data_IF_230390539053
#
_entry.id   IF_230390539053
#
_cell.length_a   1.000
_cell.length_b   1.000
_cell.length_c   1.000
_cell.angle_alpha   90.00
_cell.angle_beta   90.00
_cell.angle_gamma   90.00
#
_symmetry.space_group_name_H-M   'P 1'
#
loop_
_entity.id
_entity.type
_entity.pdbx_description
1 polymer ?
#
# COMPACT_ATOMS: atom_id res chain seq x y z
N UNK A 1 3.06 7.42 40.69
CA UNK A 1 3.23 6.84 40.09
C UNK A 1 2.22 6.04 38.43
N UNK A 2 1.96 6.07 37.55
CA UNK A 2 1.44 5.57 36.81
C UNK A 2 2.23 4.14 36.37
N UNK A 3 2.08 3.48 36.67
CA UNK A 3 3.23 2.42 35.68
C UNK A 3 2.90 1.89 34.76
N UNK A 4 3.58 2.89 33.17
CA UNK A 4 2.98 2.41 31.86
C UNK A 4 3.69 0.53 31.60
N UNK A 5 2.75 0.13 31.23
CA UNK A 5 3.21 -1.24 30.69
C UNK A 5 4.57 -0.95 30.09
N UNK A 6 5.59 -2.08 30.15
CA UNK A 6 6.65 -2.20 29.63
C UNK A 6 6.15 -2.41 28.05
N UNK A 7 6.83 -2.25 27.09
CA UNK A 7 6.94 -2.17 25.36
C UNK A 7 6.21 -3.66 25.30
N UNK A 8 5.14 -3.94 24.69
CA UNK A 8 4.76 -5.02 24.23
C UNK A 8 5.19 -5.40 22.63
N UNK A 9 5.64 -6.04 22.24
CA UNK A 9 7.01 -6.53 21.32
C UNK A 9 6.51 -6.46 19.85
N UNK A 10 4.74 -5.92 19.62
CA UNK A 10 4.09 -5.24 19.04
C UNK A 10 3.49 -4.67 18.64
N UNK A 11 3.84 -3.35 19.18
CA UNK A 11 3.57 -1.98 18.80
C UNK A 11 3.83 -1.50 17.37
N UNK A 12 3.22 -0.79 16.90
CA UNK A 12 3.38 -0.49 15.44
C UNK A 12 4.66 0.45 15.57
N UNK A 13 5.34 0.51 14.99
CA UNK A 13 6.55 1.39 14.95
C UNK A 13 6.34 2.35 13.38
N UNK A 14 6.76 3.84 13.68
CA UNK A 14 7.19 5.07 12.77
C UNK A 14 8.23 5.18 12.90
N UNK A 15 8.83 4.47 11.73
CA UNK A 15 10.39 4.63 11.21
C UNK A 15 10.30 6.21 10.66
N UNK A 16 11.60 7.50 10.23
CA UNK A 16 11.38 8.39 9.84
C UNK A 16 13.06 8.25 9.18
N UNK A 17 12.95 8.86 7.71
CA UNK A 17 14.19 8.94 7.11
C UNK A 17 14.18 10.54 6.60
N UNK A 18 15.01 11.53 6.70
CA UNK A 18 15.44 12.62 6.24
C UNK A 18 16.59 12.01 5.22
N UNK A 19 16.64 12.19 3.77
CA UNK A 19 17.46 12.13 2.84
C UNK A 19 17.18 13.18 1.37
N UNK A 20 17.99 12.47 0.52
CA UNK A 20 18.27 13.55 -1.09
C UNK A 20 18.03 12.18 -1.64
N UNK A 21 16.76 12.45 -2.78
CA UNK A 21 16.90 11.84 -3.91
C UNK A 21 18.32 11.87 -4.99
N UNK A 22 18.30 10.84 -5.82
CA UNK A 22 18.97 10.85 -6.78
C UNK A 22 18.71 11.56 -7.93
N UNK A 23 19.33 11.49 -8.94
CA UNK A 23 19.03 12.03 -10.56
C UNK A 23 18.28 11.00 -10.84
N UNK A 24 16.70 11.32 -11.42
CA UNK A 24 15.29 10.38 -11.91
C UNK A 24 16.05 10.54 -13.20
N UNK A 25 15.99 9.13 -14.26
CA UNK A 25 16.13 8.77 -15.31
C UNK A 25 14.82 8.40 -15.58
N UNK A 26 14.18 9.02 -16.41
CA UNK A 26 12.63 8.36 -16.83
C UNK A 26 12.77 7.21 -17.56
N UNK A 27 13.79 6.60 -18.14
CA UNK A 27 13.74 5.51 -18.88
C UNK A 27 14.34 4.32 -17.76
N UNK A 28 14.68 4.52 -16.74
CA UNK A 28 15.45 3.75 -15.82
C UNK A 28 15.21 4.16 -13.92
N UNK A 29 13.92 4.17 -13.88
CA UNK A 29 12.89 4.93 -12.56
C UNK A 29 14.35 3.84 -11.42
N UNK A 30 14.43 4.70 -10.18
CA UNK A 30 14.91 3.86 -9.47
C UNK A 30 14.41 3.31 -9.12
N UNK A 31 14.76 1.98 -8.19
CA UNK A 31 13.90 0.69 -7.32
C UNK A 31 14.36 0.85 -5.98
N UNK A 32 15.75 0.48 -6.10
CA UNK A 32 16.18 0.14 -5.25
C UNK A 32 16.44 1.19 -3.63
N UNK A 33 16.48 2.41 -3.88
CA UNK A 33 16.92 3.42 -3.11
C UNK A 33 15.71 3.92 -2.32
N UNK A 34 15.55 4.63 -1.23
CA UNK A 34 14.79 5.04 -1.05
C UNK A 34 14.27 6.22 -1.41
N UNK A 35 13.01 7.03 -1.23
CA UNK A 35 12.22 6.56 -0.76
C UNK A 35 11.64 5.62 -1.75
N UNK A 36 12.09 4.88 -3.32
CA UNK A 36 11.17 4.27 -4.15
C UNK A 36 10.85 2.77 -3.42
N UNK A 37 12.44 2.36 -2.97
CA UNK A 37 12.14 0.89 -2.39
C UNK A 37 10.27 0.52 -1.42
N UNK A 38 10.64 1.50 -0.76
CA UNK A 38 8.82 1.52 0.14
C UNK A 38 8.14 1.77 -0.33
N UNK A 39 8.07 2.26 -1.73
CA UNK A 39 6.57 2.03 -2.36
C UNK A 39 6.49 0.58 -3.24
N UNK A 40 7.85 0.14 -3.59
CA UNK A 40 7.40 -1.03 -3.91
C UNK A 40 7.59 -2.33 -3.20
N UNK A 41 7.62 -1.90 -2.29
CA UNK A 41 7.97 -3.02 -0.79
C UNK A 41 6.50 -3.54 -0.76
N UNK A 42 5.42 -2.67 -0.49
CA UNK A 42 4.18 -2.77 -0.61
C UNK A 42 3.49 -4.23 -1.50
N UNK A 43 2.97 -5.03 -0.72
CA UNK A 43 2.64 -6.09 -1.33
C UNK A 43 1.12 -5.89 -2.33
N UNK A 44 0.66 -5.36 -1.60
CA UNK A 44 -0.86 -5.11 -1.82
C UNK A 44 -1.32 -3.71 -1.65
N UNK A 45 -1.69 -2.54 -2.70
CA UNK A 45 -2.08 -1.45 -1.70
C UNK A 45 -3.54 -1.13 -2.52
N UNK A 46 -4.02 -0.44 -0.93
CA UNK A 46 -5.36 -0.09 -1.29
C UNK A 46 -5.72 1.20 -1.63
N UNK A 47 -4.47 2.26 -1.23
CA UNK A 47 -4.90 3.73 -1.26
C UNK A 47 -3.46 4.28 -1.71
N UNK A 48 -3.62 5.15 -2.44
CA UNK A 48 -2.61 5.86 -3.11
C UNK A 48 -2.91 7.48 -2.56
N UNK A 49 -2.34 8.12 -1.87
CA UNK A 49 -2.36 9.56 -1.95
C UNK A 49 -1.90 10.81 -1.82
N UNK A 50 -2.00 11.79 -2.30
CA UNK A 50 -1.12 12.83 -2.71
C UNK A 50 -1.99 14.33 -2.27
N UNK A 51 -0.85 14.93 -1.50
CA UNK A 51 -1.23 16.72 -0.93
C UNK A 51 -0.31 17.38 -1.71
N UNK A 52 -0.80 18.22 -2.36
CA UNK A 52 -0.28 19.42 -2.91
C UNK A 52 -0.63 20.90 -2.96
N UNK A 53 0.05 21.96 -3.00
CA UNK A 53 -0.39 22.95 -3.23
C UNK A 53 -0.89 23.28 -4.75
N UNK A 54 -2.65 24.06 -4.70
CA UNK A 54 -3.24 24.01 -6.07
C UNK A 54 -2.35 24.46 -6.97
N UNK A 55 -1.25 25.58 -6.99
CA UNK A 55 -0.76 26.53 -7.93
C UNK A 55 0.21 25.12 -8.45
N UNK A 56 0.38 23.86 -7.79
CA UNK A 56 1.54 22.71 -8.26
C UNK A 56 -0.05 21.79 -8.91
N UNK A 57 -0.83 21.30 -8.51
CA UNK A 57 -1.73 21.16 -9.12
C UNK A 57 -2.61 21.32 -10.49
N UNK A 58 -2.45 22.75 -10.00
CA UNK A 58 -2.78 23.07 -11.73
C UNK A 58 -1.52 22.92 -12.52
N UNK A 59 -0.39 23.13 -12.27
CA UNK A 59 0.80 23.08 -13.59
C UNK A 59 0.92 21.47 -14.15
N UNK A 60 0.66 20.50 -12.73
CA UNK A 60 0.66 18.81 -12.95
C UNK A 60 -0.70 18.69 -13.83
N UNK A 61 -1.67 19.10 -13.77
CA UNK A 61 -2.70 18.88 -14.26
C UNK A 61 -2.75 18.48 -15.81
N UNK A 62 -2.10 19.50 -16.79
CA UNK A 62 -1.43 18.87 -17.80
C UNK A 62 -0.43 18.28 -18.21
N UNK A 63 0.10 17.74 -17.79
CA UNK A 63 1.60 17.01 -17.60
C UNK A 63 0.44 15.54 -16.88
N UNK A 64 -0.25 15.25 -16.17
CA UNK A 64 -0.84 14.28 -15.31
C UNK A 64 -2.11 13.98 -16.04
N UNK A 65 -2.64 14.35 -16.68
CA UNK A 65 -4.11 14.20 -17.29
C UNK A 65 -3.92 12.70 -18.25
N UNK A 66 -2.80 12.24 -18.20
CA UNK A 66 -2.62 10.64 -18.43
C UNK A 66 -2.86 9.85 -17.29
N UNK A 67 -3.05 10.50 -16.25
CA UNK A 67 -2.57 9.25 -15.22
C UNK A 67 -3.91 10.09 -14.27
N UNK A 68 -4.23 10.85 -14.50
CA UNK A 68 -5.71 11.17 -14.04
C UNK A 68 -6.95 11.27 -14.68
N UNK A 69 -6.63 10.58 -15.92
CA UNK A 69 -7.68 10.17 -16.62
C UNK A 69 -7.36 8.64 -17.19
N UNK A 70 -6.60 8.61 -18.26
CA UNK A 70 -6.21 7.21 -19.06
C UNK A 70 -5.75 6.01 -18.43
N UNK A 71 -4.91 6.34 -17.44
CA UNK A 71 -4.18 5.34 -17.14
C UNK A 71 -4.31 5.28 -15.60
N UNK A 72 -5.66 5.41 -15.40
CA UNK A 72 -5.85 5.29 -13.73
C UNK A 72 -6.07 4.19 -13.44
N UNK A 73 -5.56 2.77 -12.34
CA UNK A 73 -5.11 1.53 -12.45
C UNK A 73 -6.57 0.59 -12.21
N UNK A 74 -6.85 0.00 -12.98
CA UNK A 74 -8.23 -1.16 -12.92
C UNK A 74 -7.62 -2.23 -12.67
N UNK A 75 -8.72 -2.83 -12.21
CA UNK A 75 -8.34 -4.40 -11.46
C UNK A 75 -9.75 -4.88 -11.78
N UNK A 76 -9.97 -5.72 -11.60
CA UNK A 76 -11.23 -7.32 -11.47
C UNK A 76 -11.77 -7.62 -10.26
N UNK A 77 -12.87 -7.45 -10.17
CA UNK A 77 -13.90 -8.31 -9.08
C UNK A 77 -13.84 -9.52 -9.64
N UNK A 78 -13.91 -10.88 -9.19
CA UNK A 78 -14.63 -12.08 -9.77
C UNK A 78 -14.59 -12.86 -8.69
N UNK A 79 -15.57 -13.74 -9.16
CA UNK A 79 -15.74 -15.46 -7.76
C UNK A 79 -15.63 -16.47 -8.57
N UNK A 80 -14.49 -17.23 -7.76
CA UNK A 80 -14.37 -18.50 -8.32
C UNK A 80 -13.62 -19.06 -7.11
N UNK A 81 -13.85 -20.39 -7.20
CA UNK A 81 -12.96 -21.75 -6.20
C UNK A 81 -11.55 -21.68 -6.26
N UNK A 82 -10.56 -21.70 -5.68
CA UNK A 82 -8.83 -21.90 -5.64
C UNK A 82 -8.68 -22.97 -6.62
N UNK A 83 -9.56 -24.02 -6.93
CA UNK A 83 -9.23 -25.13 -7.82
C UNK A 83 -9.16 -24.27 -9.79
N UNK A 84 -9.75 -23.43 -10.11
CA UNK A 84 -9.77 -22.47 -10.82
C UNK A 84 -8.67 -21.85 -11.38
N UNK A 85 -7.55 -21.53 -10.14
CA UNK A 85 -6.44 -21.30 -10.30
C UNK A 85 -5.40 -21.85 -10.95
N UNK A 86 -5.50 -23.42 -11.17
CA UNK A 86 -4.97 -24.15 -10.98
C UNK A 86 -5.13 -25.06 -12.56
N UNK A 87 -6.29 -24.64 -13.39
CA UNK A 87 -7.10 -25.17 -14.65
C UNK A 87 -6.68 -24.39 -15.76
N UNK A 88 -6.24 -25.03 -16.82
CA UNK A 88 -6.08 -24.63 -17.99
C UNK A 88 -5.48 -22.90 -18.58
N UNK A 89 -5.69 -22.35 -19.07
CA UNK A 89 -4.97 -20.73 -19.56
C UNK A 89 -5.27 -20.36 -18.16
N UNK A 90 -5.89 -20.08 -17.63
CA UNK A 90 -5.36 -19.24 -16.17
C UNK A 90 -4.14 -19.52 -15.44
N UNK A 91 -3.87 -21.06 -15.55
CA UNK A 91 -2.78 -21.36 -14.82
C UNK A 91 -1.50 -21.27 -15.51
N UNK A 92 -1.58 -21.82 -17.17
CA UNK A 92 -0.54 -21.53 -18.12
C UNK A 92 0.05 -19.93 -18.36
N UNK A 93 -1.21 -19.19 -18.50
CA UNK A 93 -1.00 -17.63 -19.25
C UNK A 93 -0.62 -16.33 -17.80
N UNK A 94 -1.87 -16.63 -16.60
CA UNK A 94 -1.41 -16.02 -15.60
C UNK A 94 -0.39 -16.01 -14.38
N UNK A 95 -0.11 -17.24 -13.87
CA UNK A 95 0.63 -17.85 -12.88
C UNK A 95 2.21 -18.53 -13.89
N UNK A 96 2.21 -18.75 -14.77
CA UNK A 96 3.54 -19.87 -15.11
C UNK A 96 4.20 -18.78 -16.11
N UNK A 97 3.64 -17.90 -17.18
CA UNK A 97 3.98 -17.22 -18.01
C UNK A 97 3.91 -15.54 -17.61
N UNK A 98 2.98 -15.03 -17.30
CA UNK A 98 2.51 -13.51 -16.65
C UNK A 98 2.94 -13.36 -15.13
N UNK A 99 2.18 -12.31 -14.80
CA UNK A 99 2.21 -11.73 -13.33
C UNK A 99 1.06 -11.05 -12.94
N UNK A 100 0.64 -12.08 -12.29
CA UNK A 100 -0.84 -11.29 -11.51
C UNK A 100 -0.70 -10.98 -10.09
N UNK A 101 -1.93 -10.16 -9.71
CA UNK A 101 -1.99 -10.26 -8.03
C UNK A 101 -3.25 -10.72 -7.97
N UNK A 102 -3.56 -11.20 -6.78
CA UNK A 102 -5.06 -11.33 -6.30
C UNK A 102 -4.86 -11.40 -4.72
N UNK A 103 -5.98 -10.92 -4.43
CA UNK A 103 -6.48 -10.65 -2.98
C UNK A 103 -7.97 -11.37 -2.51
N UNK A 104 -8.09 -12.42 -1.65
CA UNK A 104 -9.61 -13.17 -1.40
C UNK A 104 -10.34 -11.84 -0.85
N UNK A 105 -11.42 -12.14 -0.35
CA UNK A 105 -12.08 -10.99 0.35
C UNK A 105 -12.12 -12.06 1.54
N UNK A 106 -12.09 -11.28 2.84
CA UNK A 106 -11.97 -11.96 4.80
C UNK A 106 -11.38 -10.97 5.42
N UNK A 107 -11.72 -11.54 6.75
CA UNK A 107 -10.50 -11.06 7.90
C UNK A 107 -9.66 -11.78 8.27
N UNK A 108 -7.99 -12.07 8.32
CA UNK A 108 -7.57 -13.03 8.47
C UNK A 108 -7.63 -13.23 10.09
N UNK A 109 -8.04 -12.95 10.82
CA UNK A 109 -8.58 -13.46 12.17
C UNK A 109 -9.73 -14.63 12.26
N UNK A 110 -10.54 -14.46 11.33
CA UNK A 110 -11.63 -15.08 11.40
C UNK A 110 -12.57 -16.14 10.39
N UNK A 111 -11.35 -15.44 8.89
CA UNK A 111 -12.07 -16.59 7.56
C UNK A 111 -10.69 -16.98 7.09
N UNK A 112 -10.52 -18.12 6.02
CA UNK A 112 -9.36 -18.56 5.43
C UNK A 112 -9.27 -17.71 4.35
N UNK A 113 -7.84 -16.54 4.68
CA UNK A 113 -8.11 -15.90 3.41
C UNK A 113 -6.56 -16.12 2.60
N UNK A 114 -6.70 -15.84 1.06
CA UNK A 114 -5.48 -16.26 0.34
C UNK A 114 -5.12 -15.06 -0.14
N UNK A 115 -3.90 -15.22 -0.80
CA UNK A 115 -3.26 -13.98 -1.72
C UNK A 115 -2.49 -14.70 -2.68
N UNK A 116 -1.89 -13.94 -3.67
CA UNK A 116 -1.14 -14.63 -5.07
C UNK A 116 -0.34 -13.39 -5.25
N UNK A 117 0.76 -13.19 -5.39
CA UNK A 117 1.87 -12.61 -5.53
C UNK A 117 3.40 -12.80 -5.72
N UNK A 118 3.39 -12.61 -7.13
CA UNK A 118 4.97 -12.93 -7.79
C UNK A 118 4.59 -14.78 -7.97
N UNK A 119 3.62 -15.18 -7.95
CA UNK A 119 3.55 -16.63 -8.26
C UNK A 119 3.14 -17.77 -7.25
N UNK A 120 3.47 -16.82 -6.02
CA UNK A 120 3.59 -17.59 -4.61
C UNK A 120 1.98 -17.41 -4.19
N UNK A 121 0.91 -18.51 -3.91
CA UNK A 121 0.51 -18.51 -3.15
C UNK A 121 0.32 -18.54 -1.82
N UNK A 122 -0.51 -17.85 -1.03
CA UNK A 122 -0.31 -17.89 0.19
C UNK A 122 -1.85 -18.01 0.87
N UNK A 123 -1.81 -18.96 1.83
CA UNK A 123 -3.28 -19.57 2.21
C UNK A 123 -2.98 -19.29 3.89
N UNK A 124 -4.11 -17.94 4.60
CA UNK A 124 -4.51 -18.18 5.90
C UNK A 124 -5.69 -18.91 6.04
N UNK A 125 -5.42 -20.17 7.37
CA UNK A 125 -6.36 -20.88 7.05
C UNK A 125 -6.24 -21.74 8.84
N UNK A 126 -7.49 -21.80 9.30
CA UNK A 126 -8.13 -21.92 10.58
C UNK A 126 -7.53 -23.32 10.72
N UNK A 127 -7.18 -24.19 11.84
CA UNK A 127 -7.02 -25.21 12.00
C UNK A 127 -7.63 -26.36 11.40
N UNK A 128 -8.96 -26.56 11.25
CA UNK A 128 -9.56 -27.54 11.17
C UNK A 128 -9.36 -27.68 9.02
N UNK A 129 -8.91 -26.32 8.51
CA UNK A 129 -8.86 -26.17 6.97
C UNK A 129 -8.14 -26.84 7.36
N UNK A 130 -6.79 -26.56 7.96
CA UNK A 130 -5.40 -26.98 7.76
C UNK A 130 -5.30 -28.39 7.40
N UNK A 131 -5.87 -28.65 8.46
CA UNK A 131 -5.70 -30.22 9.12
C UNK A 131 -6.11 -31.43 8.04
N UNK A 132 -7.27 -30.89 7.58
CA UNK A 132 -8.09 -31.44 6.47
C UNK A 132 -7.47 -31.36 4.98
N UNK A 133 -7.17 -29.94 4.75
CA UNK A 133 -6.42 -29.84 3.12
C UNK A 133 -5.17 -30.62 3.42
N UNK A 134 -4.43 -31.08 4.54
CA UNK A 134 -3.15 -31.68 4.70
C UNK A 134 -1.94 -30.99 4.00
N UNK A 135 -2.00 -29.79 3.72
CA UNK A 135 -0.96 -28.74 3.82
C UNK A 135 0.05 -29.11 4.03
N UNK A 136 1.22 -28.42 3.61
CA UNK A 136 2.28 -28.23 4.38
C UNK A 136 2.42 -26.68 4.47
N UNK A 137 2.53 -26.41 5.78
CA UNK A 137 2.65 -25.20 6.64
C UNK A 137 3.10 -24.97 7.79
N UNK A 138 3.25 -23.71 8.59
CA UNK A 138 4.20 -23.36 9.53
C UNK A 138 2.64 -22.84 10.45
N UNK A 139 2.83 -22.67 11.80
CA UNK A 139 1.99 -21.58 12.69
C UNK A 139 1.97 -20.67 12.46
N UNK A 140 1.19 -20.21 12.16
CA UNK A 140 0.81 -18.04 12.50
C UNK A 140 0.70 -17.69 13.70
N UNK A 141 1.68 -16.70 14.33
CA UNK A 141 1.14 -15.70 15.28
C UNK A 141 1.83 -16.64 16.62
N UNK A 142 1.64 -15.91 17.92
CA UNK A 142 2.88 -16.19 19.01
C UNK A 142 2.81 -17.62 19.63
N UNK A 143 3.58 -18.23 19.76
CA UNK A 143 3.23 -19.53 21.13
C UNK A 143 3.15 -18.57 22.41
N UNK A 144 1.91 -19.22 23.12
CA UNK A 144 1.72 -19.52 24.39
C UNK A 144 0.32 -18.23 25.02
N UNK A 145 -0.07 -17.63 24.01
CA UNK A 145 -1.40 -16.64 24.40
C UNK A 145 -2.63 -17.86 23.94
N UNK A 146 -2.93 -18.10 25.52
CA UNK A 146 -4.34 -19.37 25.02
C UNK A 146 -5.42 -19.06 24.95
N UNK A 147 -5.98 -17.09 24.45
CA UNK A 147 -6.80 -16.23 23.88
C UNK A 147 -6.93 -15.89 22.41
N UNK A 148 -5.98 -16.77 21.43
CA UNK A 148 -6.33 -16.52 20.16
C UNK A 148 -6.50 -17.82 19.70
N UNK A 149 -7.50 -17.85 18.26
CA UNK A 149 -7.54 -19.24 17.73
C UNK A 149 -5.66 -19.55 16.99
N UNK A 150 -5.75 -20.66 16.82
CA UNK A 150 -3.99 -21.06 15.85
C UNK A 150 -4.43 -20.75 14.51
N UNK A 151 -3.55 -20.18 14.05
CA UNK A 151 -3.67 -20.02 12.53
C UNK A 151 -2.62 -20.73 11.91
N UNK A 152 -2.60 -20.94 10.40
CA UNK A 152 -1.91 -21.64 9.84
C UNK A 152 -1.55 -21.06 8.55
N UNK A 153 -0.06 -20.78 8.02
CA UNK A 153 -0.18 -20.22 6.96
C UNK A 153 0.96 -21.45 6.06
N UNK A 154 0.42 -21.32 4.93
CA UNK A 154 0.91 -22.00 3.48
C UNK A 154 0.86 -21.52 2.39
N UNK A 155 2.11 -21.71 2.17
CA UNK A 155 2.75 -20.96 0.76
C UNK A 155 3.23 -21.86 -0.37
N UNK A 156 2.84 -21.70 -1.05
CA UNK A 156 2.86 -22.56 -2.54
C UNK A 156 3.65 -21.80 -3.46
N UNK A 157 4.91 -22.30 -4.05
CA UNK A 157 5.08 -21.46 -5.11
C UNK A 157 4.62 -22.01 -6.28
N UNK A 158 3.86 -21.54 -7.39
CA UNK A 158 3.13 -22.22 -8.49
C UNK A 158 4.25 -22.53 -9.36
N UNK A 159 5.30 -21.24 -9.44
CA UNK A 159 6.24 -21.21 -10.49
C UNK A 159 6.70 -22.86 -10.93
N UNK A 160 7.21 -23.19 -9.42
CA UNK A 160 8.35 -24.12 -9.32
C UNK A 160 7.93 -25.59 -10.97
N UNK A 161 9.07 -26.18 -11.42
CA UNK A 161 8.73 -27.22 -11.94
C UNK A 161 8.48 -28.16 -11.69
N UNK A 162 7.97 -28.42 -10.18
CA UNK A 162 6.77 -29.64 -9.32
C UNK A 162 6.18 -28.98 -9.92
N UNK A 163 5.38 -27.86 -9.85
CA UNK A 163 4.41 -27.45 -9.80
C UNK A 163 3.16 -28.08 -11.16
N UNK A 164 3.46 -29.11 -12.02
CA UNK A 164 2.78 -29.40 -12.88
C UNK A 164 1.70 -30.59 -12.65
N UNK A 165 0.65 -30.81 -13.62
CA UNK A 165 -0.36 -31.53 -13.19
C UNK A 165 0.80 -33.18 -13.70
N UNK A 166 -0.32 -34.14 -12.78
CA UNK A 166 0.66 -35.30 -12.77
C UNK A 166 1.62 -35.70 -11.69
N UNK A 167 2.24 -34.48 -11.16
CA UNK A 167 3.19 -34.79 -10.40
C UNK A 167 2.89 -34.70 -8.85
N UNK A 168 2.92 -35.63 -8.31
CA UNK A 168 2.53 -36.30 -6.98
C UNK A 168 2.36 -34.80 -5.67
N UNK A 169 3.51 -33.77 -6.01
CA UNK A 169 3.19 -32.61 -4.91
C UNK A 169 1.79 -31.41 -5.38
N UNK A 170 1.86 -31.68 -6.75
CA UNK A 170 1.04 -31.37 -7.76
C UNK A 170 -0.53 -31.72 -7.22
N UNK A 171 -0.71 -32.68 -7.63
CA UNK A 171 -2.17 -33.47 -7.28
C UNK A 171 -2.73 -33.47 -5.37
N UNK A 172 -1.55 -33.17 -4.94
CA UNK A 172 -2.35 -33.04 -3.06
C UNK A 172 -2.58 -31.41 -3.25
N UNK A 173 -2.15 -30.71 -3.46
CA UNK A 173 -2.79 -29.07 -4.24
C UNK A 173 -3.88 -29.32 -4.75
N UNK A 174 -4.18 -30.07 -5.64
CA UNK A 174 -5.46 -30.13 -6.66
C UNK A 174 -6.55 -30.78 -5.77
N UNK A 175 -6.51 -31.57 -4.79
CA UNK A 175 -6.69 -32.59 -3.92
C UNK A 175 -7.32 -31.77 -3.12
N UNK A 176 -6.80 -30.79 -2.38
CA UNK A 176 -7.03 -30.08 -1.49
C UNK A 176 -8.42 -28.64 -1.75
N UNK A 177 -7.84 -28.27 -3.23
CA UNK A 177 -8.98 -27.47 -3.45
C UNK A 177 -10.19 -27.92 -4.21
N UNK A 178 -9.96 -29.12 -4.69
CA UNK A 178 -11.17 -29.72 -5.16
C UNK A 178 -12.35 -30.47 -3.98
N UNK A 179 -11.48 -30.52 -3.32
CA UNK A 179 -12.25 -31.37 -1.60
C UNK A 179 -12.51 -30.91 -0.57
N UNK A 180 -11.10 -30.13 -0.55
CA UNK A 180 -11.41 -29.49 1.13
C UNK A 180 -11.86 -27.46 1.08
N UNK A 181 -11.01 -26.82 0.17
CA UNK A 181 -11.26 -25.45 -0.15
C UNK A 181 -12.39 -25.36 -1.25
N UNK A 182 -13.36 -26.10 -1.22
CA UNK A 182 -14.23 -25.50 -2.40
C UNK A 182 -14.74 -24.57 -2.59
N UNK A 183 -15.16 -23.78 -1.30
CA UNK A 183 -16.29 -22.83 -1.70
C UNK A 183 -15.41 -21.79 -2.58
N UNK A 184 -16.51 -21.60 -3.32
CA UNK A 184 -15.76 -20.10 -3.99
C UNK A 184 -15.97 -18.68 -3.45
N UNK A 185 -14.45 -18.22 -3.44
CA UNK A 185 -14.22 -16.71 -3.05
C UNK A 185 -14.24 -15.64 -3.99
N UNK A 186 -14.43 -14.64 -3.58
CA UNK A 186 -14.79 -13.33 -3.81
C UNK A 186 -12.93 -12.86 -4.09
N UNK A 187 -12.26 -12.80 -5.47
CA UNK A 187 -10.96 -11.81 -5.46
C UNK A 187 -11.06 -10.80 -6.31
N UNK A 188 -10.06 -9.74 -5.50
CA UNK A 188 -9.67 -8.20 -6.48
C UNK A 188 -8.88 -9.39 -7.41
N UNK A 189 -8.72 -9.17 -8.60
CA UNK A 189 -7.65 -9.57 -9.28
C UNK A 189 -6.88 -8.26 -10.23
N UNK A 190 -5.62 -7.78 -10.44
CA UNK A 190 -4.80 -7.17 -11.25
C UNK A 190 -3.88 -7.73 -11.86
N UNK A 191 -3.96 -7.63 -13.18
CA UNK A 191 -3.20 -8.35 -14.33
C UNK A 191 -1.93 -7.28 -14.61
N UNK A 192 -0.21 -7.49 -13.81
CA UNK A 192 0.64 -6.83 -14.46
C UNK A 192 1.64 -6.51 -15.82
N UNK A 193 0.97 -7.52 -16.41
CA UNK A 193 1.27 -8.55 -17.43
C UNK A 193 1.66 -7.56 -18.69
N UNK A 194 2.28 -6.79 -19.31
CA UNK A 194 2.36 -6.27 -20.59
C UNK A 194 1.27 -6.83 -21.96
N UNK A 195 1.38 -7.98 -21.47
CA UNK A 195 0.86 -8.88 -23.05
C UNK A 195 -0.45 -9.29 -23.19
N UNK A 196 -0.79 -8.37 -23.93
CA UNK A 196 -2.35 -8.76 -24.78
C UNK A 196 -2.27 -10.63 -25.15
N UNK A 197 -3.42 -11.10 -23.67
CA UNK A 197 -3.85 -12.20 -24.25
C UNK A 197 -4.69 -12.15 -25.56
N UNK A 198 -4.80 -13.25 -26.31
CA UNK A 198 -5.29 -13.91 -27.31
C UNK A 198 -7.07 -13.62 -26.88
N UNK A 199 -6.96 -14.31 -25.93
CA UNK A 199 -8.04 -15.01 -25.03
C UNK A 199 -7.98 -14.55 -23.75
N UNK A 200 -8.54 -13.55 -22.40
CA UNK A 200 -8.64 -13.32 -21.51
C UNK A 200 -9.31 -14.37 -20.54
N UNK A 201 -8.45 -15.08 -20.00
CA UNK A 201 -8.85 -16.50 -19.12
C UNK A 201 -9.38 -16.09 -18.03
N UNK A 202 -9.61 -15.04 -17.75
CA UNK A 202 -10.74 -14.70 -16.53
C UNK A 202 -12.50 -14.56 -17.43
N UNK A 203 -12.27 -14.65 -18.77
CA UNK A 203 -13.44 -14.06 -18.96
C UNK A 203 -15.05 -14.92 -18.66
N UNK A 204 -14.71 -16.26 -18.66
CA UNK A 204 -15.71 -17.80 -17.99
C UNK A 204 -16.14 -17.40 -17.04
N UNK A 205 -15.43 -16.40 -16.00
CA UNK A 205 -15.67 -16.09 -14.56
C UNK A 205 -16.64 -14.59 -14.46
N UNK A 206 -16.98 -13.69 -15.57
CA UNK A 206 -17.61 -12.97 -15.81
C UNK A 206 -17.07 -11.66 -14.65
N UNK A 207 -16.15 -11.13 -15.13
CA UNK A 207 -14.68 -10.45 -14.12
C UNK A 207 -16.00 -9.03 -13.94
N UNK A 208 -15.79 -8.18 -13.02
CA UNK A 208 -16.27 -7.18 -13.11
C UNK A 208 -14.96 -5.97 -12.72
N UNK A 209 -14.87 -5.76 -13.77
CA UNK A 209 -13.72 -4.44 -14.09
C UNK A 209 -14.49 -3.21 -13.06
N UNK A 210 -13.25 -2.65 -12.37
CA UNK A 210 -12.97 -1.33 -11.82
C UNK A 210 -11.60 -0.83 -11.99
N UNK A 211 -11.93 0.44 -12.03
CA UNK A 211 -11.35 1.68 -12.36
C UNK A 211 -11.03 2.11 -11.03
N UNK A 212 -10.47 2.64 -10.29
CA UNK A 212 -9.75 3.60 -9.66
C UNK A 212 -9.87 5.26 -10.25
N UNK A 213 -11.06 5.59 -9.94
CA UNK A 213 -11.08 6.81 -10.70
C UNK A 213 -9.87 7.73 -9.30
N UNK A 214 -9.46 8.96 -9.66
CA UNK A 214 -9.12 9.65 -8.68
C UNK A 214 -10.14 10.67 -8.17
N UNK A 215 -10.19 10.80 -6.85
CA UNK A 215 -10.97 11.38 -5.80
C UNK A 215 -10.09 12.72 -5.70
N UNK A 216 -10.32 13.85 -6.31
CA UNK A 216 -10.06 15.07 -6.19
C UNK A 216 -10.92 16.33 -4.70
N UNK A 217 -9.66 16.37 -4.13
CA UNK A 217 -10.63 17.31 -3.43
C UNK A 217 -9.96 18.91 -2.74
N UNK A 218 -10.65 19.85 -3.25
CA UNK A 218 -9.76 21.46 -2.70
C UNK A 218 -10.35 22.22 -2.44
N UNK A 219 -10.27 21.78 -0.86
CA UNK A 219 -11.23 23.11 -0.03
C UNK A 219 -10.07 23.51 1.50
N UNK A 220 -9.10 23.13 1.47
CA UNK A 220 -7.96 23.01 2.29
C UNK A 220 -7.67 24.63 2.17
N UNK A 221 -7.90 25.39 3.10
CA UNK A 221 -7.11 26.81 2.93
C UNK A 221 -6.23 26.39 4.24
N UNK A 222 -4.86 26.42 4.50
CA UNK A 222 -3.87 25.75 5.41
C UNK A 222 -2.66 26.52 5.95
N UNK A 223 -2.40 26.63 7.03
CA UNK A 223 -0.86 27.35 7.69
C UNK A 223 -0.31 26.35 6.71
N UNK A 224 1.03 26.36 6.36
CA UNK A 224 2.21 25.61 5.69
C UNK A 224 3.29 25.70 6.79
N UNK A 225 3.77 24.53 7.31
CA UNK A 225 4.54 24.21 8.38
C UNK A 225 5.49 24.78 7.69
N UNK A 226 6.65 24.86 8.22
CA UNK A 226 8.44 25.01 7.82
C UNK A 226 8.84 23.73 7.86
N UNK A 227 8.58 23.62 5.90
CA UNK A 227 9.76 22.08 5.66
C UNK A 227 10.97 22.05 5.94
N UNK A 228 11.22 22.16 7.10
CA UNK A 228 13.11 22.54 7.24
C UNK A 228 13.41 21.48 8.24
N UNK A 229 13.85 20.09 8.25
CA UNK A 229 14.38 19.51 8.48
C UNK A 229 15.65 19.64 9.57
N UNK A 230 15.78 20.04 10.80
CA UNK A 230 16.95 20.31 11.80
C UNK A 230 17.96 20.00 10.74
N UNK A 231 19.16 20.68 11.39
CA UNK A 231 20.50 20.29 10.70
C UNK A 231 21.15 19.02 11.21
N UNK A 232 21.52 18.01 10.79
CA UNK A 232 22.39 16.85 11.04
C UNK A 232 23.69 17.38 11.41
N UNK A 233 24.18 17.58 12.72
CA UNK A 233 25.45 17.36 12.84
C UNK A 233 26.29 16.24 13.68
N UNK A 234 25.72 15.32 13.54
CA UNK A 234 25.54 14.10 14.51
C UNK A 234 24.20 13.00 13.56
N UNK A 235 25.13 11.85 13.54
CA UNK A 235 24.56 10.28 13.26
C UNK A 235 22.88 9.59 13.51
N UNK A 236 22.78 10.56 15.05
CA UNK A 236 21.39 10.24 15.63
C UNK A 236 20.95 11.00 15.50
N UNK A 237 19.92 10.97 14.54
CA UNK A 237 18.74 12.18 14.98
C UNK A 237 18.05 12.33 16.05
N UNK A 238 18.15 14.01 16.15
CA UNK A 238 18.22 14.59 17.28
C UNK A 238 16.85 14.34 18.04
N UNK A 239 16.22 14.77 19.42
CA UNK A 239 14.84 15.09 19.56
C UNK A 239 14.36 15.50 18.94
N UNK A 240 14.76 17.20 18.90
CA UNK A 240 13.89 17.76 17.61
C UNK A 240 13.94 17.45 16.02
N UNK A 241 14.59 16.60 15.67
CA UNK A 241 14.07 16.28 14.49
C UNK A 241 12.58 15.13 14.74
N UNK A 242 13.03 14.43 16.06
CA UNK A 242 11.85 13.57 16.14
C UNK A 242 10.34 14.34 16.32
N UNK A 243 10.54 15.45 16.85
CA UNK A 243 9.12 16.33 17.19
C UNK A 243 8.98 16.87 15.52
N UNK A 244 10.05 17.43 14.73
CA UNK A 244 9.79 18.22 13.74
C UNK A 244 8.53 16.70 13.17
N UNK A 245 9.76 15.54 12.92
CA UNK A 245 8.42 14.32 12.15
C UNK A 245 7.31 13.93 12.54
N UNK A 246 7.29 14.31 14.01
CA UNK A 246 5.84 13.53 14.66
C UNK A 246 4.65 14.98 13.94
N UNK A 247 5.18 16.19 14.34
CA UNK A 247 4.89 17.25 14.40
C UNK A 247 3.90 17.38 12.19
N UNK A 248 4.76 17.28 11.48
CA UNK A 248 4.49 17.01 9.66
C UNK A 248 3.79 15.71 9.59
N UNK A 249 4.30 15.18 10.23
CA UNK A 249 3.48 13.64 9.76
C UNK A 249 1.73 13.90 10.48
N UNK A 250 1.63 14.57 11.25
CA UNK A 250 0.37 14.18 12.41
C UNK A 250 -0.62 15.40 11.63
N UNK A 251 0.34 16.62 10.75
CA UNK A 251 -0.36 17.38 10.38
C UNK A 251 -1.15 17.23 8.45
N UNK A 252 -0.32 16.32 8.53
CA UNK A 252 -0.31 15.73 7.00
C UNK A 252 -1.66 14.65 7.19
N UNK A 253 -1.67 14.01 8.11
CA UNK A 253 -2.36 13.02 8.66
C UNK A 253 -3.85 13.29 8.84
N UNK A 254 -3.87 14.81 9.32
CA UNK A 254 -5.10 15.23 9.35
C UNK A 254 -5.57 16.09 8.14
N UNK A 255 -4.80 16.47 7.47
CA UNK A 255 -5.50 16.49 6.23
C UNK A 255 -5.61 15.17 5.15
N UNK A 256 -4.91 14.38 5.47
CA UNK A 256 -6.06 13.09 4.76
C UNK A 256 -7.02 12.77 5.53
N UNK A 257 -7.42 13.21 6.73
CA UNK A 257 -8.49 12.73 7.26
C UNK A 257 -9.62 14.10 7.12
N UNK A 258 -8.99 15.19 6.22
CA UNK A 258 -10.28 16.07 6.06
C UNK A 258 -10.93 16.63 7.36
N UNK A 259 -9.54 17.16 8.13
CA UNK A 259 -10.08 17.72 9.75
C UNK A 259 -9.85 19.34 9.72
N UNK A 260 -11.20 19.91 10.08
CA UNK A 260 -11.01 21.43 9.92
C UNK A 260 -9.90 21.89 11.18
N UNK A 261 -9.08 20.86 11.42
CA UNK A 261 -8.61 21.98 12.90
C UNK A 261 -7.30 22.17 11.77
N UNK A 262 -6.98 21.70 10.47
CA UNK A 262 -5.54 22.75 9.80
C UNK A 262 -6.10 23.77 8.99
N UNK A 263 -7.41 23.80 9.38
CA UNK A 263 -7.49 25.04 8.30
C UNK A 263 -7.13 26.63 9.13
N UNK A 264 -6.56 27.25 8.39
CA UNK A 264 -5.85 29.07 8.95
C UNK A 264 -7.01 29.89 9.46
N UNK A 265 -8.49 29.38 9.05
CA UNK A 265 -9.82 30.12 10.11
C UNK A 265 -10.21 29.30 10.85
N UNK A 266 -9.65 28.15 10.86
CA UNK A 266 -10.38 27.33 12.61
C UNK A 266 -10.15 27.89 13.83
N UNK A 267 -11.42 28.11 14.69
CA UNK A 267 -11.86 28.81 15.95
C UNK A 267 -12.38 27.81 16.87
N UNK A 268 -11.47 26.47 17.29
CA UNK A 268 -12.05 25.44 18.04
C UNK A 268 -11.79 26.20 19.15
N UNK A 269 -12.94 26.03 19.85
CA UNK A 269 -12.60 26.00 21.22
C UNK A 269 -11.66 25.17 21.87
N UNK A 270 -10.54 25.84 22.94
CA UNK A 270 -9.53 25.21 23.21
C UNK A 270 -9.68 24.14 24.85
N UNK A 271 -11.07 23.89 25.00
CA UNK A 271 -11.44 22.97 26.00
C UNK A 271 -11.86 21.64 25.33
N UNK A 272 -12.60 21.65 23.50
CA UNK A 272 -12.52 20.76 22.74
C UNK A 272 -11.27 20.40 22.07
N UNK A 273 -10.30 21.03 21.61
CA UNK A 273 -9.33 20.43 20.88
C UNK A 273 -7.97 21.30 21.18
N UNK A 274 -6.83 21.14 21.40
CA UNK A 274 -6.20 21.71 22.01
C UNK A 274 -4.77 21.90 20.78
N UNK A 275 -4.93 21.21 19.56
CA UNK A 275 -3.78 20.71 18.25
C UNK A 275 -4.10 22.30 17.66
N UNK A 276 -2.67 22.17 17.87
CA UNK A 276 -2.44 23.78 16.83
C UNK A 276 -1.44 23.41 15.73
N UNK A 277 -1.78 23.80 14.40
CA UNK A 277 -0.54 23.39 13.50
C UNK A 277 1.24 23.90 13.64
N UNK A 278 1.39 23.02 12.54
CA UNK A 278 3.01 23.41 13.61
C UNK A 278 3.42 24.62 12.87
N UNK A 279 4.49 25.62 13.35
CA UNK A 279 4.87 27.16 12.98
C UNK A 279 5.17 26.77 11.60
N UNK A 280 4.70 27.43 11.39
CA UNK A 280 4.46 27.76 9.45
C UNK A 280 5.21 29.17 9.14
N UNK A 281 4.33 29.37 7.56
CA UNK A 281 4.05 30.58 7.37
C UNK A 281 2.78 31.51 7.98
N UNK A 282 2.72 32.61 7.78
CA UNK A 282 1.57 33.32 8.13
C UNK A 282 0.37 33.48 7.33
N UNK A 283 0.99 33.28 5.86
CA UNK A 283 0.14 33.44 4.79
C UNK A 283 -0.66 31.87 4.51
N UNK A 284 -1.80 31.97 4.29
CA UNK A 284 -2.88 30.27 4.03
C UNK A 284 -2.57 30.14 2.41
N UNK A 285 -2.01 28.53 2.25
CA UNK A 285 -1.64 28.11 1.22
C UNK A 285 -3.40 27.12 0.95
N UNK A 286 -3.44 27.13 0.01
CA UNK A 286 -4.64 26.61 -0.45
C UNK A 286 -4.11 24.82 -1.33
N UNK A 287 -5.08 24.16 -0.70
CA UNK A 287 -4.59 22.47 -0.52
C UNK A 287 -4.98 21.99 -1.53
N UNK A 288 -5.20 21.02 -2.99
CA UNK A 288 -5.53 19.86 -2.55
C UNK A 288 -4.92 18.34 -2.84
N UNK A 289 -5.81 17.78 -2.40
CA UNK A 289 -5.83 16.07 -1.86
C UNK A 289 -6.41 15.35 -2.81
N UNK A 290 -5.78 14.47 -3.55
CA UNK A 290 -5.54 13.37 -4.98
C UNK A 290 -5.81 12.13 -4.20
N UNK A 291 -6.83 11.02 -4.32
CA UNK A 291 -6.93 10.47 -3.54
C UNK A 291 -7.34 9.20 -4.66
N UNK A 292 -6.36 8.00 -4.89
CA UNK A 292 -7.06 6.75 -5.36
C UNK A 292 -7.21 5.58 -4.34
N UNK A 293 -8.39 4.86 -4.76
CA UNK A 293 -8.30 3.65 -3.47
C UNK A 293 -9.26 2.66 -4.23
N UNK A 294 -8.58 1.86 -4.50
CA UNK A 294 -9.10 0.19 -4.62
C UNK A 294 -8.22 -1.15 -4.19
N UNK A 295 -7.23 -1.91 -5.74
CA UNK A 295 -6.37 -2.43 -5.37
C UNK A 295 -5.56 -2.42 -6.58
N UNK A 296 -4.41 -1.83 -6.55
CA UNK A 296 -3.15 -0.43 -6.79
C UNK A 296 -2.16 -1.58 -6.73
N UNK A 297 -1.59 -1.69 -7.85
CA UNK A 297 -0.13 -2.35 -7.93
C UNK A 297 0.92 -1.70 -7.13
N UNK A 298 2.18 -1.92 -6.99
CA UNK A 298 3.17 -1.10 -6.67
C UNK A 298 3.84 -0.63 -7.40
N UNK A 299 3.77 -1.50 -8.68
CA UNK A 299 4.61 -0.54 -9.95
C UNK A 299 3.91 0.52 -10.34
N UNK A 300 2.08 0.73 -10.10
CA UNK A 300 1.53 1.55 -10.84
C UNK A 300 2.08 2.86 -9.49
N UNK A 301 1.51 2.68 -9.03
CA UNK A 301 1.75 3.52 -7.22
C UNK A 301 3.41 4.19 -7.58
N UNK A 302 4.81 3.06 -7.60
CA UNK A 302 6.05 3.94 -8.04
C UNK A 302 6.44 4.81 -9.20
N UNK A 303 5.56 4.43 -10.39
CA UNK A 303 5.23 4.93 -12.13
C UNK A 303 4.80 6.79 -11.21
N UNK A 304 3.57 6.33 -10.72
CA UNK A 304 2.93 8.15 -10.62
C UNK A 304 3.74 8.50 -9.90
N UNK A 305 4.44 8.19 -8.56
CA UNK A 305 5.38 8.97 -8.01
C UNK A 305 6.61 9.18 -8.56
N UNK A 306 7.18 8.70 -9.72
CA UNK A 306 8.00 9.35 -10.55
C UNK A 306 7.45 10.28 -11.69
N UNK A 307 6.56 10.11 -12.24
CA UNK A 307 5.40 11.48 -12.94
C UNK A 307 5.44 12.52 -12.25
N UNK A 308 5.01 12.47 -10.88
CA UNK A 308 4.99 13.43 -9.92
C UNK A 308 6.44 14.36 -9.43
N UNK A 309 7.56 13.44 -9.42
CA UNK A 309 8.84 14.27 -9.70
C UNK A 309 9.54 15.37 -10.51
N UNK A 310 9.09 14.47 -11.89
CA UNK A 310 9.24 14.61 -12.94
C UNK A 310 8.38 16.00 -13.41
N UNK A 311 7.28 16.30 -13.15
CA UNK A 311 6.04 17.30 -13.24
C UNK A 311 6.50 18.33 -12.65
N UNK A 312 6.91 18.21 -10.70
CA UNK A 312 6.97 18.82 -9.95
C UNK A 312 8.28 19.84 -10.27
N UNK A 313 8.19 21.07 -10.16
CA UNK A 313 9.32 22.37 -10.28
C UNK A 313 10.01 22.03 -8.87
N UNK A 314 11.43 22.23 -9.20
CA UNK A 314 12.38 21.99 -7.79
C UNK A 314 11.51 22.47 -6.65
N UNK A 315 11.18 24.20 -6.71
CA UNK A 315 10.96 24.74 -5.34
C UNK A 315 9.30 24.01 -4.78
N UNK A 316 8.65 23.35 -5.49
CA UNK A 316 7.60 23.03 -4.75
C UNK A 316 7.74 21.59 -3.91
N UNK A 317 6.83 21.36 -2.82
CA UNK A 317 6.40 20.69 -1.88
C UNK A 317 5.15 19.69 -2.88
N UNK A 318 5.11 18.43 -2.07
CA UNK A 318 4.25 17.89 -2.42
C UNK A 318 4.52 16.62 -1.59
N UNK A 319 3.33 15.56 -0.62
CA UNK A 319 3.03 14.47 -0.26
C UNK A 319 2.73 13.47 -0.80
N UNK A 320 3.15 12.19 -0.58
CA UNK A 320 2.56 11.01 -1.65
C UNK A 320 2.52 10.08 -0.40
N UNK A 321 1.57 9.34 -0.55
CA UNK A 321 1.22 8.58 0.97
C UNK A 321 0.71 7.10 0.32
N UNK A 322 1.38 6.03 0.36
CA UNK A 322 0.98 4.69 0.03
C UNK A 322 0.61 4.00 1.21
N UNK A 323 -0.75 3.52 0.86
CA UNK A 323 -1.12 2.34 2.33
C UNK A 323 -1.17 1.18 1.69
N UNK A 324 -1.55 -0.02 2.27
CA UNK A 324 -1.52 -1.07 1.79
C UNK A 324 -2.96 -1.95 2.44
N UNK A 325 -3.56 -3.04 1.95
CA UNK A 325 -4.24 -3.98 2.61
C UNK A 325 -3.67 -4.55 4.07
N UNK A 326 -4.34 -4.60 4.89
CA UNK A 326 -3.73 -5.66 6.27
C UNK A 326 -3.11 -6.63 5.97
N UNK A 327 -2.06 -6.62 6.18
CA UNK A 327 -1.18 -8.30 5.44
C UNK A 327 -0.81 -9.22 6.66
N UNK A 328 -1.13 -8.72 7.84
CA UNK A 328 -0.65 -9.32 9.43
C UNK A 328 -1.99 -9.52 10.00
N UNK A 329 -1.69 -10.71 10.85
CA UNK A 329 -3.06 -10.95 11.41
C UNK A 329 -3.44 -10.17 12.65
N UNK A 330 -3.16 -9.09 13.08
CA UNK A 330 -3.31 -8.46 13.77
C UNK A 330 -3.82 -7.07 13.46
N UNK A 331 -4.52 -6.78 11.91
CA UNK A 331 -4.98 -6.11 11.07
C UNK A 331 -4.25 -4.44 10.92
N UNK A 332 -2.76 -4.63 11.10
CA UNK A 332 -1.93 -3.65 10.99
C UNK A 332 -2.19 -3.43 9.28
N UNK A 333 -2.21 -2.46 8.90
CA UNK A 333 -1.99 -1.80 7.46
C UNK A 333 -0.45 -1.25 7.19
N UNK A 334 0.60 -1.93 6.47
CA UNK A 334 1.74 -1.16 6.24
C UNK A 334 1.21 0.09 5.76
N UNK A 335 2.17 0.94 5.80
CA UNK A 335 1.87 2.36 4.95
C UNK A 335 3.22 3.35 4.57
N UNK A 336 3.34 3.86 3.58
CA UNK A 336 4.61 5.07 3.86
C UNK A 336 4.31 6.53 3.06
N UNK A 337 5.16 7.40 4.01
CA UNK A 337 4.31 8.86 3.09
C UNK A 337 5.92 9.72 2.59
N UNK A 338 5.52 10.12 1.74
CA UNK A 338 6.96 10.56 1.28
C UNK A 338 7.16 12.08 0.84
N UNK A 339 7.12 13.03 1.76
CA UNK A 339 7.10 14.41 1.71
C UNK A 339 8.48 14.83 0.72
N UNK A 340 8.03 15.40 -0.74
CA UNK A 340 9.43 16.69 -1.02
C UNK A 340 9.36 17.69 -0.24
N UNK A 341 10.73 18.14 -0.16
CA UNK A 341 10.75 19.47 0.57
C UNK A 341 11.12 20.39 -0.72
N UNK A 342 10.38 21.93 -0.37
CA UNK A 342 10.57 22.38 -1.30
C UNK A 342 12.54 23.70 -1.38
N UNK A 343 12.75 23.43 -0.28
CA UNK A 343 14.25 24.22 -0.46
C UNK A 343 15.49 24.14 -0.99
N UNK A 344 15.03 22.31 -0.77
CA UNK A 344 16.53 21.75 -1.53
C UNK A 344 16.22 21.17 -2.67
N UNK A 345 16.50 21.11 -4.05
CA UNK A 345 16.30 20.08 -5.13
C UNK A 345 16.00 18.42 -4.38
N UNK A 346 15.55 17.56 -4.26
CA UNK A 346 15.33 16.28 -4.66
C UNK A 346 15.53 15.90 -3.18
N UNK A 347 15.30 16.80 -2.05
CA UNK A 347 15.72 16.26 -0.54
C UNK A 347 14.09 15.89 -0.22
N UNK A 348 13.59 15.06 0.68
CA UNK A 348 12.63 14.40 0.98
C UNK A 348 12.65 14.04 2.74
N UNK A 349 11.30 13.64 3.32
CA UNK A 349 11.20 13.12 4.56
C UNK A 349 10.64 12.24 4.44
N UNK A 350 10.68 10.87 4.70
CA UNK A 350 9.91 9.51 4.59
C UNK A 350 9.79 8.97 5.71
N UNK A 351 8.01 8.58 5.75
CA UNK A 351 7.71 7.95 7.13
C UNK A 351 7.33 7.10 6.64
N UNK A 352 7.80 5.35 7.63
CA UNK A 352 7.16 4.09 6.91
C UNK A 352 6.86 3.40 8.54
N UNK A 353 5.26 3.10 8.57
CA UNK A 353 4.82 2.46 9.27
C UNK A 353 4.57 1.12 9.08
N UNK A 354 4.92 0.10 10.36
CA UNK A 354 5.44 -1.45 10.11
C UNK A 354 4.68 -1.88 11.11
#
# INVERSE_FOLDING_TARGET
>A
MLSFPKDTKHEQKCYVTHGTMGHLDPKQPPVKRKPFVNILGHKFINKVEMILPKELYDIMKNGMDTVLGENSPVYSRVVFPLSALLEGEFFTEYIKKGNIMMLSKGMMEVDNVFSLSEGILTLHLDKETYERSGLVGKPEGIKGKREHRPRWIVEINLRLPSMLHGKKGFRRIEYAFKNVLTTPVTWLFCDLGATVLPSDPLSPHHPNKITCIPKVSSDYQVKRPKFKPPVENNRNYDEDFREYAAEIHEWLSLISLESPRVNSTDKIDPFLSRYDPPIGSDEAEELVKITWTGFISPTWAHNTFIQALLAAPKNYWFSYYVGGFSDSWNGESKNCTVLKLPDVPNDYVLWEVE
#
